data_IF_946798427853
#
_entry.id   IF_946798427853
#
_cell.length_a   1.000
_cell.length_b   1.000
_cell.length_c   1.000
_cell.angle_alpha   90.00
_cell.angle_beta   90.00
_cell.angle_gamma   90.00
#
_symmetry.space_group_name_H-M   'P 1'
#
loop_
_entity.id
_entity.type
_entity.pdbx_description
1 polymer ?
#
# COMPACT_ATOMS: atom_id res chain seq x y z
N UNK A 1 -21.71 4.83 3.45
CA UNK A 1 -21.18 5.88 3.02
C UNK A 1 -19.97 6.21 2.02
N UNK A 2 -19.70 6.66 1.37
CA UNK A 2 -17.91 7.33 0.46
C UNK A 2 -17.09 8.14 1.06
N UNK A 3 -15.99 7.85 0.92
CA UNK A 3 -14.82 8.81 1.62
C UNK A 3 -13.67 8.78 0.53
N UNK A 4 -13.52 9.91 0.36
CA UNK A 4 -12.28 10.19 -0.45
C UNK A 4 -10.80 10.81 0.11
N UNK A 5 -9.48 10.63 -0.44
CA UNK A 5 -8.79 11.19 0.43
C UNK A 5 -8.65 12.94 0.37
N UNK A 6 -8.66 13.78 1.55
CA UNK A 6 -8.24 15.31 1.41
C UNK A 6 -6.91 15.59 0.46
N UNK A 7 -6.93 16.99 0.48
CA UNK A 7 -5.84 17.87 0.28
C UNK A 7 -4.34 17.86 0.94
N UNK A 8 -4.58 17.14 2.25
CA UNK A 8 -3.59 16.94 2.93
C UNK A 8 -2.69 15.87 2.92
N UNK A 9 -3.65 14.86 2.56
CA UNK A 9 -3.15 13.30 2.17
C UNK A 9 -2.99 13.33 0.61
N UNK A 10 -3.75 13.94 -0.14
CA UNK A 10 -3.33 13.93 -1.94
C UNK A 10 -1.73 14.69 -1.62
N UNK A 11 -1.48 15.57 -0.95
CA UNK A 11 0.00 16.35 -0.75
C UNK A 11 0.55 15.61 -0.15
N UNK A 12 0.40 14.87 0.51
CA UNK A 12 1.50 14.12 1.34
C UNK A 12 1.25 12.87 0.49
N UNK A 13 1.26 12.00 -0.42
CA UNK A 13 1.09 10.84 -1.54
C UNK A 13 1.85 11.39 -2.62
N UNK A 14 1.43 13.20 -2.78
CA UNK A 14 1.76 13.20 -4.39
C UNK A 14 4.21 13.48 -3.66
N UNK A 15 4.47 13.33 -2.77
CA UNK A 15 5.72 13.34 -2.81
C UNK A 15 6.17 12.00 -2.26
N UNK A 16 6.03 11.08 -1.85
CA UNK A 16 6.18 9.81 -1.75
C UNK A 16 5.37 8.57 -1.97
N UNK A 17 4.65 9.17 -3.13
CA UNK A 17 4.12 7.90 -4.23
C UNK A 17 5.16 6.96 -4.96
N UNK A 18 5.89 8.02 -5.90
CA UNK A 18 6.76 7.36 -6.61
C UNK A 18 7.78 7.60 -5.79
N UNK A 19 8.96 6.27 -5.53
CA UNK A 19 9.82 6.06 -4.90
C UNK A 19 11.48 7.21 -5.19
N UNK A 20 12.46 7.29 -4.64
CA UNK A 20 13.50 8.33 -5.01
C UNK A 20 14.16 7.67 -5.57
N UNK A 21 14.35 6.19 -5.73
CA UNK A 21 15.25 6.10 -6.48
C UNK A 21 14.26 4.83 -7.48
N UNK A 22 14.60 4.87 -8.93
CA UNK A 22 14.12 4.90 -10.01
C UNK A 22 14.57 2.78 -10.20
N UNK A 23 13.64 2.02 -10.73
CA UNK A 23 13.82 0.51 -10.21
C UNK A 23 13.54 0.15 -11.63
N UNK A 24 14.28 -0.52 -12.36
CA UNK A 24 14.09 -0.88 -13.40
C UNK A 24 14.54 -2.74 -13.48
N UNK A 25 13.29 -3.18 -13.34
CA UNK A 25 13.24 -4.78 -13.61
C UNK A 25 13.47 -5.45 -15.10
N UNK A 26 14.36 -6.55 -15.02
CA UNK A 26 15.36 -6.49 -15.93
C UNK A 26 15.26 -8.71 -16.13
N UNK A 27 14.63 -9.24 -17.49
CA UNK A 27 15.60 -10.67 -17.61
C UNK A 27 16.76 -10.87 -18.22
N UNK A 28 17.32 -12.07 -17.84
CA UNK A 28 18.70 -12.04 -18.77
C UNK A 28 18.50 -11.34 -19.82
N UNK A 29 17.92 -11.59 -21.04
CA UNK A 29 17.88 -11.53 -22.25
C UNK A 29 18.09 -9.82 -22.37
N UNK A 30 17.67 -9.47 -21.91
CA UNK A 30 17.80 -7.56 -22.07
C UNK A 30 18.98 -7.11 -21.22
N UNK A 31 20.17 -7.65 -20.55
CA UNK A 31 21.19 -7.22 -20.72
C UNK A 31 22.19 -7.18 -21.83
N UNK A 32 22.08 -8.03 -23.03
CA UNK A 32 22.32 -7.88 -24.33
C UNK A 32 22.13 -7.14 -25.03
N UNK A 33 21.16 -6.11 -24.56
CA UNK A 33 21.15 -4.89 -25.26
C UNK A 33 21.85 -3.64 -25.30
N UNK A 34 22.47 -4.04 -24.59
CA UNK A 34 23.84 -3.03 -24.81
C UNK A 34 23.76 -1.84 -23.81
N UNK A 35 23.41 -1.87 -22.86
CA UNK A 35 23.16 -0.68 -21.60
C UNK A 35 24.24 -0.77 -20.80
N UNK A 36 24.64 0.20 -20.54
CA UNK A 36 26.02 0.76 -20.05
C UNK A 36 25.52 1.03 -18.51
N UNK A 37 25.94 0.07 -17.68
CA UNK A 37 25.61 0.19 -16.10
C UNK A 37 26.49 0.51 -15.45
N UNK A 38 27.63 1.60 -16.11
CA UNK A 38 28.65 2.00 -15.01
C UNK A 38 28.09 3.14 -13.49
N UNK A 39 27.18 3.84 -14.18
CA UNK A 39 26.57 4.58 -13.13
C UNK A 39 25.18 4.50 -12.19
N UNK A 40 24.75 2.87 -12.67
CA UNK A 40 24.24 2.11 -11.61
C UNK A 40 24.15 1.09 -10.70
N UNK A 41 23.08 0.74 -10.34
CA UNK A 41 23.80 -0.42 -9.29
C UNK A 41 22.98 -1.70 -10.34
N UNK A 42 23.26 -2.57 -10.65
CA UNK A 42 23.09 -3.54 -11.71
C UNK A 42 22.52 -4.64 -10.63
N UNK A 43 21.49 -5.35 -9.73
CA UNK A 43 21.52 -5.85 -8.57
C UNK A 43 20.62 -7.39 -9.03
N UNK A 44 21.47 -8.49 -8.66
CA UNK A 44 20.30 -9.75 -8.73
C UNK A 44 19.26 -9.55 -8.15
N UNK A 45 17.90 -10.29 -8.62
CA UNK A 45 16.89 -10.41 -7.75
C UNK A 45 16.71 -10.68 -6.65
N UNK A 46 17.36 -11.70 -6.64
CA UNK A 46 17.51 -12.47 -4.85
C UNK A 46 18.12 -11.61 -3.88
N UNK A 47 19.56 -10.94 -4.60
CA UNK A 47 19.81 -10.15 -3.55
C UNK A 47 18.91 -8.97 -3.23
N UNK A 48 18.07 -8.29 -4.00
CA UNK A 48 17.29 -7.37 -4.36
C UNK A 48 16.21 -7.73 -2.69
N UNK A 49 15.71 -8.33 -3.45
CA UNK A 49 14.10 -8.81 -2.23
C UNK A 49 14.72 -9.36 -0.83
N UNK A 50 15.98 -9.08 -0.19
CA UNK A 50 16.66 -9.26 0.72
C UNK A 50 17.50 -8.21 1.17
N UNK A 51 18.00 -7.10 0.48
CA UNK A 51 18.46 -5.86 0.53
C UNK A 51 17.80 -4.92 1.02
N UNK A 52 18.54 -4.23 2.55
CA UNK A 52 17.77 -4.02 3.94
C UNK A 52 16.82 -2.17 3.40
N UNK A 53 17.25 -1.77 2.34
CA UNK A 53 16.58 -0.47 1.88
C UNK A 53 15.27 -1.20 0.62
N UNK A 54 15.82 -1.83 0.05
CA UNK A 54 14.72 -2.33 -1.28
C UNK A 54 13.71 -3.21 -0.82
N UNK A 55 13.82 -3.54 0.49
CA UNK A 55 12.79 -4.80 0.78
C UNK A 55 11.79 -3.53 1.65
N UNK A 56 12.01 -2.39 1.85
CA UNK A 56 11.14 -1.98 2.73
C UNK A 56 9.81 -1.70 2.34
N UNK A 57 8.64 -0.94 2.99
CA UNK A 57 7.25 -1.34 2.70
C UNK A 57 7.36 0.21 1.56
N UNK A 58 7.77 0.95 1.23
CA UNK A 58 7.36 2.31 0.41
C UNK A 58 8.20 1.43 -1.11
N UNK A 59 8.72 0.55 -1.24
CA UNK A 59 9.29 0.24 -2.43
C UNK A 59 8.73 -0.92 -2.53
N UNK A 60 8.20 -1.75 -2.11
CA UNK A 60 7.51 -3.21 -2.31
C UNK A 60 6.63 -2.88 -2.61
N UNK A 61 5.34 -1.50 -1.71
CA UNK A 61 4.01 -1.24 -2.26
C UNK A 61 4.21 -0.77 -3.15
N UNK A 62 4.72 0.16 -3.92
CA UNK A 62 5.02 1.72 -5.12
C UNK A 62 5.41 0.47 -6.17
N UNK A 63 6.14 -0.20 -6.13
CA UNK A 63 6.74 -1.06 -7.21
C UNK A 63 5.75 -2.67 -7.38
N UNK A 64 4.65 -2.31 -6.16
CA UNK A 64 3.94 -3.85 -6.50
C UNK A 64 4.88 -5.04 -6.39
N UNK A 65 5.86 -5.33 -5.65
CA UNK A 65 6.72 -6.71 -5.97
C UNK A 65 6.25 -7.80 -6.31
N UNK A 66 4.89 -8.11 -5.60
CA UNK A 66 4.35 -9.47 -6.13
C UNK A 66 3.72 -9.50 -7.13
N UNK A 67 3.67 -8.24 -8.30
CA UNK A 67 3.11 -8.13 -9.29
C UNK A 67 3.98 -8.47 -10.70
N UNK A 68 5.38 -8.37 -10.18
CA UNK A 68 6.72 -8.49 -10.82
C UNK A 68 6.91 -9.93 -11.59
N UNK A 69 7.08 -10.07 -12.84
CA UNK A 69 7.00 -11.68 -13.58
C UNK A 69 8.54 -11.32 -14.24
N UNK A 70 9.04 -12.46 -14.12
CA UNK A 70 10.07 -12.85 -15.23
C UNK A 70 11.30 -12.02 -15.47
N UNK A 71 11.08 -10.95 -13.78
CA UNK A 71 13.13 -10.45 -13.99
C UNK A 71 13.91 -11.35 -13.35
N UNK A 72 14.97 -10.60 -13.53
CA UNK A 72 16.17 -11.64 -13.18
C UNK A 72 17.39 -10.93 -12.37
N UNK A 73 17.03 -9.49 -12.59
CA UNK A 73 17.99 -8.35 -12.23
C UNK A 73 17.18 -7.30 -12.22
N UNK A 74 17.34 -5.90 -11.25
CA UNK A 74 17.25 -5.01 -10.88
C UNK A 74 18.35 -3.87 -10.94
N UNK A 75 18.07 -2.84 -11.85
CA UNK A 75 18.88 -1.59 -12.40
C UNK A 75 17.81 -0.62 -11.08
N UNK A 76 18.86 -0.48 -10.42
CA UNK A 76 18.84 0.87 -9.11
C UNK A 76 19.67 2.00 -9.53
N UNK A 77 18.90 3.37 -10.15
CA UNK A 77 19.43 4.25 -10.63
C UNK A 77 18.89 5.57 -9.73
N UNK A 78 19.36 6.63 -10.03
CA UNK A 78 19.15 8.26 -9.41
C UNK A 78 17.68 8.38 -10.63
N UNK A 79 17.09 9.20 -10.52
CA UNK A 79 16.05 9.74 -10.96
C UNK A 79 16.30 10.50 -12.46
N UNK A 80 17.43 11.22 -12.02
CA UNK A 80 17.94 11.77 -13.67
C UNK A 80 18.26 11.28 -14.59
N UNK A 81 18.88 9.46 -14.27
CA UNK A 81 19.67 8.76 -15.26
C UNK A 81 18.61 8.11 -16.45
N UNK A 82 17.41 7.79 -16.23
CA UNK A 82 16.87 7.53 -17.33
C UNK A 82 16.74 8.79 -18.51
N UNK A 83 16.64 10.08 -18.14
CA UNK A 83 17.09 11.08 -18.77
C UNK A 83 18.20 11.18 -19.62
N UNK A 84 19.16 10.61 -19.40
CA UNK A 84 21.00 10.92 -19.88
C UNK A 84 21.03 9.21 -21.06
N UNK A 85 20.10 8.74 -20.99
CA UNK A 85 20.46 7.67 -21.68
C UNK A 85 19.67 7.68 -23.49
N UNK A 86 20.21 7.06 -24.06
CA UNK A 86 19.64 7.12 -25.51
C UNK A 86 18.53 6.44 -25.18
N UNK A 87 17.50 7.48 -26.39
CA UNK A 87 16.26 7.46 -26.53
C UNK A 87 15.64 6.19 -26.84
N UNK A 88 16.50 5.19 -27.79
CA UNK A 88 15.83 4.18 -28.03
C UNK A 88 15.99 2.90 -27.14
N UNK A 89 17.60 2.82 -25.71
CA UNK A 89 17.34 2.94 -24.80
C UNK A 89 16.48 3.12 -23.66
N UNK A 90 16.22 4.12 -22.90
CA UNK A 90 15.08 4.25 -22.57
C UNK A 90 13.86 4.02 -22.78
N UNK A 91 12.90 4.05 -24.57
CA UNK A 91 11.93 3.05 -24.88
C UNK A 91 11.98 1.71 -24.62
N UNK A 92 13.45 1.16 -24.96
CA UNK A 92 13.77 -0.47 -24.13
C UNK A 92 13.10 -0.45 -23.15
N UNK A 93 13.91 -0.29 -22.10
CA UNK A 93 13.81 -0.02 -20.79
C UNK A 93 12.57 0.29 -19.96
N UNK A 94 11.70 1.41 -20.33
CA UNK A 94 10.18 1.53 -20.18
C UNK A 94 9.18 0.36 -20.57
N UNK A 95 9.40 -0.19 -21.26
CA UNK A 95 8.14 -0.80 -22.00
C UNK A 95 9.48 -2.28 -21.65
N UNK A 96 10.15 -3.14 -21.36
CA UNK A 96 10.42 -4.04 -20.34
C UNK A 96 9.87 -4.07 -19.40
N UNK A 97 9.39 -2.55 -18.52
CA UNK A 97 8.64 -2.21 -17.09
C UNK A 97 7.34 -2.61 -17.67
N UNK A 98 6.49 -2.64 -18.47
CA UNK A 98 5.45 -3.22 -18.64
C UNK A 98 5.31 -4.46 -18.70
N UNK A 99 6.47 -5.06 -19.28
CA UNK A 99 6.33 -6.47 -19.71
C UNK A 99 6.23 -7.27 -18.38
N UNK A 100 6.69 -6.56 -17.05
CA UNK A 100 7.47 -7.69 -16.24
C UNK A 100 6.77 -7.36 -15.24
N UNK A 101 5.42 -6.55 -15.32
CA UNK A 101 4.37 -6.50 -14.47
C UNK A 101 4.65 -5.20 -13.39
N UNK A 102 5.67 -4.10 -13.33
CA UNK A 102 5.94 -3.64 -12.59
C UNK A 102 5.12 -2.62 -12.15
N UNK A 103 4.66 -2.24 -10.82
CA UNK A 103 4.12 -1.12 -10.56
C UNK A 103 4.36 0.56 -10.75
N UNK A 104 3.44 1.19 -10.93
CA UNK A 104 3.70 2.17 -11.46
C UNK A 104 3.47 2.92 -12.99
N UNK A 105 2.90 1.28 -13.26
CA UNK A 105 2.66 1.46 -14.93
C UNK A 105 1.22 1.37 -14.79
N UNK A 106 0.30 2.56 -15.42
CA UNK A 106 -1.06 2.50 -15.77
C UNK A 106 -1.19 2.63 -17.08
N UNK A 107 -2.58 2.60 -17.72
CA UNK A 107 -3.25 2.45 -19.02
C UNK A 107 -3.41 4.45 -18.57
N UNK A 108 -3.15 4.66 -20.08
CA UNK A 108 -3.52 5.73 -20.72
C UNK A 108 -4.84 6.61 -19.91
N UNK A 109 -5.90 6.05 -19.55
CA UNK A 109 -7.22 5.87 -19.22
C UNK A 109 -7.21 6.73 -17.67
N UNK A 110 -6.02 6.46 -16.97
CA UNK A 110 -6.07 7.04 -15.64
C UNK A 110 -5.84 8.56 -15.26
N UNK A 111 -5.21 9.37 -17.16
CA UNK A 111 -4.61 10.63 -16.96
C UNK A 111 -5.83 11.29 -18.07
N UNK A 112 -6.31 12.24 -17.30
CA UNK A 112 -7.37 13.13 -18.09
C UNK A 112 -6.69 13.78 -19.14
N UNK A 113 -5.42 14.23 -18.81
CA UNK A 113 -4.93 15.06 -20.14
C UNK A 113 -3.62 14.72 -20.18
N UNK A 114 -3.28 13.73 -21.48
CA UNK A 114 -2.12 13.54 -22.01
C UNK A 114 -1.14 14.25 -22.62
N UNK A 115 -1.48 15.67 -22.70
CA UNK A 115 -0.58 16.25 -23.10
C UNK A 115 0.50 17.23 -21.97
N UNK A 116 0.00 16.35 -20.97
CA UNK A 116 0.51 16.90 -18.98
C UNK A 116 1.79 15.93 -19.30
N UNK A 117 1.46 14.90 -20.29
CA UNK A 117 2.93 13.63 -19.48
C UNK A 117 3.79 13.54 -21.09
N UNK A 118 5.11 13.68 -20.54
CA UNK A 118 5.96 13.70 -21.34
C UNK A 118 6.11 12.11 -22.47
N UNK A 119 5.99 12.44 -24.23
CA UNK A 119 5.73 11.38 -24.83
C UNK A 119 6.55 10.14 -24.30
N UNK A 120 8.08 10.51 -24.37
CA UNK A 120 9.24 9.45 -23.90
C UNK A 120 8.80 8.40 -23.08
N UNK A 121 7.62 8.97 -22.25
CA UNK A 121 7.28 8.06 -21.19
C UNK A 121 5.53 7.12 -21.68
N UNK A 122 5.22 7.43 -22.52
CA UNK A 122 3.93 6.94 -22.62
C UNK A 122 4.42 5.65 -24.26
N UNK A 123 4.37 3.85 -23.23
CA UNK A 123 4.60 2.35 -24.01
C UNK A 123 3.37 1.97 -24.33
N UNK A 124 3.28 1.65 -25.54
CA UNK A 124 2.05 0.80 -25.64
C UNK A 124 0.62 0.89 -25.16
N UNK A 125 0.11 2.13 -25.22
CA UNK A 125 -1.24 2.32 -24.59
C UNK A 125 -1.16 2.55 -22.46
N UNK A 126 0.13 2.69 -22.41
CA UNK A 126 0.21 2.85 -20.60
C UNK A 126 1.17 4.30 -20.59
N UNK A 127 1.19 4.58 -19.44
CA UNK A 127 1.96 5.87 -19.02
C UNK A 127 3.40 4.89 -18.11
N UNK A 128 4.37 5.27 -17.71
CA UNK A 128 5.30 4.63 -17.01
C UNK A 128 5.96 5.39 -16.04
N UNK A 129 5.38 5.76 -14.90
CA UNK A 129 5.48 6.41 -13.87
C UNK A 129 7.01 6.46 -13.17
N UNK A 130 7.52 7.41 -12.92
CA UNK A 130 9.25 7.45 -12.93
C UNK A 130 9.22 8.55 -12.11
N UNK A 131 10.69 8.99 -11.10
CA UNK A 131 10.73 10.17 -9.91
C UNK A 131 10.56 11.20 -10.95
N UNK A 132 11.88 11.42 -12.21
CA UNK A 132 11.92 12.39 -12.40
C UNK A 132 10.68 12.98 -13.10
N UNK A 133 9.97 12.61 -14.05
CA UNK A 133 8.88 13.15 -14.69
C UNK A 133 7.74 13.22 -13.70
N UNK A 134 7.14 12.35 -12.82
CA UNK A 134 6.31 12.65 -11.37
C UNK A 134 6.46 13.66 -10.86
N UNK A 135 7.61 14.64 -10.41
CA UNK A 135 8.55 15.65 -9.95
C UNK A 135 7.89 16.88 -11.15
N UNK A 136 8.26 16.67 -11.90
CA UNK A 136 7.79 17.68 -13.12
C UNK A 136 5.98 18.19 -13.40
N UNK A 137 5.47 17.08 -12.99
CA UNK A 137 4.05 16.80 -13.01
C UNK A 137 3.35 18.35 -12.53
N UNK A 138 2.19 18.62 -13.33
CA UNK A 138 1.47 19.59 -12.10
C UNK A 138 0.43 19.03 -11.05
N UNK A 139 0.62 19.80 -10.32
CA UNK A 139 -0.05 19.40 -9.04
C UNK A 139 -1.58 18.70 -9.16
N UNK A 140 -2.44 19.30 -10.08
CA UNK A 140 -3.66 18.94 -10.57
C UNK A 140 -3.71 17.57 -11.42
N UNK A 141 -2.48 17.53 -12.54
CA UNK A 141 -2.36 16.15 -12.80
C UNK A 141 -1.97 15.28 -11.61
N UNK A 142 -1.07 15.53 -11.04
CA UNK A 142 -0.55 14.28 -9.90
C UNK A 142 -2.10 13.87 -9.15
N UNK A 143 -2.82 14.86 -8.02
CA UNK A 143 -4.03 14.73 -7.66
C UNK A 143 -4.99 13.94 -8.16
N UNK A 144 -4.98 14.38 -9.38
CA UNK A 144 -6.00 14.07 -10.52
C UNK A 144 -5.58 12.09 -10.86
N UNK A 145 -4.81 12.17 -10.87
CA UNK A 145 -4.07 10.42 -11.19
C UNK A 145 -3.93 9.41 -9.80
N UNK A 146 -3.47 10.21 -8.83
CA UNK A 146 -3.82 9.29 -7.70
C UNK A 146 -5.16 9.39 -7.25
N UNK A 147 -6.04 10.06 -7.21
CA UNK A 147 -7.81 9.82 -7.21
C UNK A 147 -8.16 8.92 -7.89
N UNK A 148 -7.78 8.85 -8.96
CA UNK A 148 -8.53 8.00 -9.76
C UNK A 148 -7.48 6.77 -9.54
N UNK A 149 -6.66 6.30 -9.83
CA UNK A 149 -5.61 5.00 -9.06
C UNK A 149 -6.43 4.47 -7.73
N UNK A 150 -6.27 5.07 -6.94
CA UNK A 150 -7.43 5.19 -5.12
C UNK A 150 -8.90 4.50 -5.68
N UNK A 151 -9.58 5.58 -6.32
CA UNK A 151 -11.18 5.02 -6.21
C UNK A 151 -11.30 3.99 -7.50
N UNK A 152 -10.64 3.73 -8.78
CA UNK A 152 -10.94 2.48 -9.55
C UNK A 152 -10.37 1.35 -9.20
N UNK A 153 -8.87 1.60 -8.63
CA UNK A 153 -7.95 0.33 -8.46
C UNK A 153 -8.22 -0.48 -6.86
N UNK A 154 -8.10 0.53 -5.72
CA UNK A 154 -8.11 0.15 -4.82
C UNK A 154 -9.47 0.16 -3.70
N UNK A 155 -9.67 1.21 -4.15
CA UNK A 155 -10.97 1.33 -2.95
C UNK A 155 -11.89 2.49 -3.27
N UNK A 156 -13.32 1.89 -3.30
CA UNK A 156 -13.86 3.20 -3.90
C UNK A 156 -14.77 3.75 -2.41
N UNK A 157 -14.41 3.52 -1.74
CA UNK A 157 -14.12 4.53 -0.29
C UNK A 157 -15.37 4.23 0.16
N UNK A 158 -15.95 3.23 0.01
CA UNK A 158 -17.71 2.57 0.91
C UNK A 158 -17.30 2.02 2.07
N UNK A 159 -18.01 2.39 3.13
CA UNK A 159 -18.09 2.55 4.88
C UNK A 159 -19.19 2.85 5.47
N UNK A 160 -19.14 2.63 6.38
CA UNK A 160 -20.00 2.64 7.42
C UNK A 160 -20.02 4.12 8.28
N UNK A 161 -21.05 4.84 9.02
CA UNK A 161 -20.60 5.96 9.30
C UNK A 161 -20.45 5.40 11.40
N UNK A 162 -19.40 6.20 11.39
CA UNK A 162 -19.33 6.23 12.74
C UNK A 162 -20.41 6.18 13.60
N UNK A 163 -20.49 5.23 14.74
CA UNK A 163 -21.14 5.68 15.70
C UNK A 163 -21.01 6.34 16.82
N UNK A 164 -21.99 6.99 17.34
CA UNK A 164 -21.98 8.17 18.59
C UNK A 164 -21.15 7.53 19.15
N UNK A 165 -20.83 6.39 19.89
CA UNK A 165 -20.30 5.67 20.88
C UNK A 165 -18.64 5.78 20.60
N UNK A 166 -18.11 5.75 19.42
CA UNK A 166 -16.94 5.71 18.45
C UNK A 166 -15.94 6.70 19.67
N UNK A 167 -15.17 5.81 20.38
CA UNK A 167 -13.89 6.36 21.14
C UNK A 167 -13.64 7.68 20.60
N UNK A 168 -13.16 8.43 21.27
CA UNK A 168 -12.41 10.08 20.95
C UNK A 168 -11.02 9.82 19.97
N UNK A 169 -10.64 8.95 20.65
CA UNK A 169 -8.62 8.45 20.00
C UNK A 169 -9.07 8.26 18.47
N UNK A 170 -10.21 7.52 18.53
CA UNK A 170 -10.46 6.49 17.08
C UNK A 170 -10.93 7.87 16.10
N UNK A 171 -11.73 8.73 16.14
CA UNK A 171 -12.00 9.82 15.53
C UNK A 171 -10.91 10.67 14.89
N UNK A 172 -9.88 10.42 14.34
CA UNK A 172 -9.04 11.14 13.43
C UNK A 172 -9.15 10.25 12.87
N UNK A 173 -9.10 8.97 13.01
CA UNK A 173 -8.56 7.61 11.67
C UNK A 173 -9.79 7.21 11.27
N UNK A 174 -11.06 7.57 12.03
CA UNK A 174 -12.29 6.63 11.75
C UNK A 174 -12.88 7.21 9.97
N UNK A 175 -12.50 6.86 9.26
CA UNK A 175 -13.09 7.02 7.80
C UNK A 175 -12.06 7.68 7.21
N UNK A 176 -10.53 7.63 7.35
CA UNK A 176 -9.61 8.10 6.80
C UNK A 176 -8.34 7.50 6.19
N UNK A 177 -7.74 8.11 5.28
CA UNK A 177 -6.58 7.74 4.51
C UNK A 177 -5.61 7.83 5.17
N UNK A 178 -4.29 7.11 5.28
CA UNK A 178 -3.06 7.35 6.22
C UNK A 178 -2.27 8.87 5.22
N UNK A 179 -1.09 9.54 5.75
CA UNK A 179 -0.32 10.24 4.93
C UNK A 179 0.91 9.39 4.72
N UNK A 180 1.46 8.43 4.79
CA UNK A 180 2.42 7.63 4.66
C UNK A 180 1.77 6.01 4.35
N UNK A 181 3.01 5.78 4.17
CA UNK A 181 3.25 3.72 3.93
C UNK A 181 3.93 3.50 5.57
N UNK A 182 3.69 2.31 5.65
CA UNK A 182 3.30 1.49 7.01
C UNK A 182 2.25 0.96 7.38
N UNK A 183 1.25 1.56 8.13
CA UNK A 183 0.12 1.11 8.19
C UNK A 183 -0.58 -0.17 7.84
N UNK A 184 -0.59 -1.06 8.71
CA UNK A 184 -1.61 -2.33 8.36
C UNK A 184 -2.58 -2.33 9.34
N UNK A 185 -3.23 -3.56 9.59
CA UNK A 185 -4.26 -3.99 10.03
C UNK A 185 -4.36 -3.94 11.45
N UNK A 186 -2.93 -5.16 11.50
CA UNK A 186 -2.28 -5.35 12.84
C UNK A 186 -1.77 -3.69 13.69
N UNK A 187 -1.77 -2.51 12.73
CA UNK A 187 -1.58 -1.10 13.53
C UNK A 187 -2.55 -0.94 14.07
N UNK A 188 -3.59 -0.81 13.13
CA UNK A 188 -5.21 -0.11 13.44
C UNK A 188 -5.33 -0.54 14.86
N UNK A 189 -5.43 -2.03 14.96
CA UNK A 189 -6.36 -3.10 16.12
C UNK A 189 -4.98 -2.31 17.02
N UNK A 190 -3.82 -2.63 17.39
CA UNK A 190 -2.81 -2.56 18.11
C UNK A 190 -3.00 -0.84 18.58
N UNK A 191 -2.98 0.59 17.33
CA UNK A 191 -3.72 1.53 18.26
C UNK A 191 -5.33 1.46 19.09
N UNK A 192 -6.20 0.61 19.04
CA UNK A 192 -7.38 0.93 19.37
C UNK A 192 -7.31 0.13 21.04
N UNK A 193 -6.30 -0.86 20.89
CA UNK A 193 -6.56 -1.74 22.27
C UNK A 193 -5.13 -0.74 22.79
N UNK A 194 -5.05 -0.20 22.87
CA UNK A 194 -3.82 0.92 23.43
C UNK A 194 -4.89 2.27 23.86
N UNK A 195 -5.89 2.36 23.67
CA UNK A 195 -6.55 3.09 23.83
C UNK A 195 -5.81 4.68 22.94
N UNK A 196 -5.56 4.50 21.95
CA UNK A 196 -4.77 5.80 21.43
C UNK A 196 -3.51 6.30 22.13
N UNK A 197 -2.64 5.80 23.57
CA UNK A 197 -1.86 6.14 24.59
C UNK A 197 -0.53 6.56 23.49
N UNK A 198 -0.04 5.95 22.17
CA UNK A 198 0.56 6.14 21.48
C UNK A 198 0.39 6.30 19.91
N UNK A 199 0.48 7.36 19.52
CA UNK A 199 0.02 7.83 17.95
C UNK A 199 0.31 6.97 16.84
N UNK A 200 1.90 6.71 17.03
CA UNK A 200 2.65 6.47 16.34
C UNK A 200 2.44 5.40 16.31
N UNK A 201 2.18 3.98 16.95
CA UNK A 201 1.47 2.57 16.72
C UNK A 201 0.59 2.55 15.48
N UNK A 202 -0.15 3.47 15.06
CA UNK A 202 -1.46 3.52 14.13
C UNK A 202 -0.33 3.48 12.60
N UNK A 203 1.01 4.13 12.81
CA UNK A 203 1.30 4.34 11.58
C UNK A 203 2.18 3.43 11.11
N UNK A 204 2.75 2.50 12.21
CA UNK A 204 4.04 1.46 12.07
C UNK A 204 3.71 0.00 11.49
N UNK A 205 4.30 -0.89 10.99
CA UNK A 205 4.17 -2.14 10.04
C UNK A 205 4.47 -3.34 10.76
N UNK A 206 3.24 -3.75 11.26
CA UNK A 206 3.87 -4.08 12.34
C UNK A 206 3.32 -5.68 12.19
N UNK A 207 4.06 -6.57 12.75
CA UNK A 207 4.28 -8.21 12.40
C UNK A 207 3.52 -9.02 12.86
N UNK A 208 2.84 -10.18 13.04
CA UNK A 208 2.33 -10.90 13.56
C UNK A 208 2.73 -11.44 15.04
N UNK A 209 3.97 -11.79 15.25
CA UNK A 209 4.30 -11.97 16.31
C UNK A 209 4.68 -10.85 17.46
N UNK A 210 4.67 -10.08 17.19
CA UNK A 210 4.66 -8.62 17.92
C UNK A 210 3.54 -7.98 18.69
N UNK A 211 2.26 -8.36 17.18
CA UNK A 211 0.65 -7.90 17.25
C UNK A 211 0.42 -8.77 19.03
N UNK A 212 0.81 -10.23 18.79
CA UNK A 212 0.39 -11.62 19.30
C UNK A 212 1.31 -10.92 21.08
N UNK A 213 1.82 -10.38 20.65
CA UNK A 213 3.14 -10.45 21.87
C UNK A 213 1.93 -8.96 23.04
N UNK A 214 1.78 -8.18 22.15
CA UNK A 214 1.16 -6.59 22.34
C UNK A 214 -0.31 -7.47 23.31
N UNK A 215 -1.31 -8.06 22.22
CA UNK A 215 -2.70 -8.34 23.28
C UNK A 215 -2.31 -9.04 24.43
N UNK A 216 -1.32 -10.15 24.67
CA UNK A 216 -1.12 -10.43 25.97
C UNK A 216 -0.84 -9.30 27.21
N UNK A 217 -0.32 -8.59 26.65
CA UNK A 217 0.88 -7.18 27.50
C UNK A 217 -0.50 -6.69 28.00
N UNK A 218 -1.63 -6.25 26.45
CA UNK A 218 -2.60 -5.89 27.06
C UNK A 218 -3.80 -6.43 27.55
N UNK A 219 -3.56 -7.87 28.17
CA UNK A 219 -4.68 -8.45 28.68
C UNK A 219 -5.97 -9.56 27.71
N UNK A 220 -5.34 -9.39 27.05
CA UNK A 220 -6.45 -10.22 26.00
C UNK A 220 -5.94 -11.14 25.37
N UNK A 221 -7.33 -12.26 25.66
CA UNK A 221 -7.40 -13.63 25.81
C UNK A 221 -8.09 -14.43 25.18
N UNK A 222 -7.93 -15.18 24.47
CA UNK A 222 -8.48 -15.71 23.07
C UNK A 222 -9.66 -16.72 23.98
N UNK A 223 -11.00 -16.34 23.30
CA UNK A 223 -12.69 -16.41 23.51
C UNK A 223 -12.91 -17.59 22.35
N UNK A 224 -13.63 -18.21 23.37
CA UNK A 224 -14.67 -19.94 22.26
C UNK A 224 -16.05 -18.87 22.55
N UNK A 225 -16.23 -18.16 21.51
CA UNK A 225 -17.88 -17.81 22.03
C UNK A 225 -18.15 -16.98 20.64
N UNK A 226 -19.71 -17.15 20.21
CA UNK A 226 -20.20 -15.98 19.12
C UNK A 226 -20.24 -14.63 19.49
N UNK A 227 -20.36 -14.40 21.21
CA UNK A 227 -21.15 -13.09 21.42
C UNK A 227 -19.92 -12.00 21.55
N UNK A 228 -19.79 -10.69 20.64
CA UNK A 228 -18.88 -9.75 20.63
C UNK A 228 -19.14 -9.02 21.17
N UNK A 229 -18.69 -8.06 22.13
CA UNK A 229 -18.35 -6.91 22.94
C UNK A 229 -17.39 -5.82 22.52
N UNK A 230 -18.13 -4.81 22.43
CA UNK A 230 -17.26 -3.63 22.20
C UNK A 230 -15.78 -3.48 23.46
N UNK A 231 -15.27 -3.40 22.14
CA UNK A 231 -13.69 -3.68 22.53
C UNK A 231 -12.79 -5.06 22.33
N UNK A 232 -13.54 -6.06 21.72
CA UNK A 232 -13.31 -7.06 21.28
C UNK A 232 -12.72 -6.65 19.87
N UNK A 233 -11.52 -7.91 19.88
CA UNK A 233 -10.66 -7.91 18.60
C UNK A 233 -11.17 -9.31 17.70
N UNK A 234 -10.79 -9.41 16.68
CA UNK A 234 -11.25 -10.54 15.76
C UNK A 234 -10.30 -10.35 14.76
N UNK A 235 -9.99 -11.49 14.21
CA UNK A 235 -8.75 -11.95 13.44
C UNK A 235 -9.24 -12.95 12.52
N UNK A 236 -8.27 -13.06 10.92
CA UNK A 236 -8.98 -14.04 10.25
C UNK A 236 -7.11 -14.16 10.03
N UNK A 237 -7.40 -16.09 9.95
CA UNK A 237 -5.73 -16.48 9.83
C UNK A 237 -6.19 -17.58 8.74
N UNK A 238 -5.56 -17.95 7.53
CA UNK A 238 -4.82 -18.78 6.95
C UNK A 238 -4.84 -20.40 7.58
N UNK A 239 -4.47 -21.22 6.43
CA UNK A 239 -4.45 -22.45 7.00
C UNK A 239 -3.05 -22.92 8.13
N UNK A 240 -2.08 -22.01 7.85
CA UNK A 240 -0.65 -21.79 8.41
C UNK A 240 -0.62 -20.85 9.96
N UNK A 241 -1.55 -20.62 10.15
CA UNK A 241 -2.41 -19.82 10.96
C UNK A 241 -1.81 -18.48 10.99
N UNK A 242 -1.47 -17.90 9.53
CA UNK A 242 -0.76 -16.53 9.50
C UNK A 242 -2.16 -15.60 9.48
N UNK A 243 -1.62 -14.32 10.20
CA UNK A 243 -3.05 -13.76 10.25
C UNK A 243 -2.87 -12.72 9.22
N UNK A 244 -4.10 -12.76 8.04
CA UNK A 244 -4.26 -12.06 6.88
C UNK A 244 -5.20 -10.36 7.48
N UNK A 245 -5.61 -10.55 8.57
CA UNK A 245 -6.87 -9.69 8.66
C UNK A 245 -7.08 -9.68 9.99
N UNK A 246 -7.04 -8.28 10.80
CA UNK A 246 -7.33 -7.96 12.23
C UNK A 246 -8.40 -6.91 12.00
N UNK A 247 -9.15 -6.63 13.34
CA UNK A 247 -9.92 -5.58 13.30
C UNK A 247 -10.85 -5.54 14.82
N UNK A 248 -10.97 -4.39 14.94
CA UNK A 248 -11.63 -3.98 16.34
C UNK A 248 -12.60 -3.87 16.33
N UNK A 249 -13.79 -4.38 16.87
CA UNK A 249 -14.81 -4.38 17.49
C UNK A 249 -15.80 -2.90 17.80
N UNK A 250 -16.22 -2.37 17.31
CA UNK A 250 -16.68 -1.34 17.81
C UNK A 250 -18.20 -0.86 18.40
N UNK A 251 -18.95 -2.26 18.15
CA UNK A 251 -19.82 -2.75 18.91
C UNK A 251 -21.25 -2.39 17.79
N UNK A 252 -22.48 -2.72 18.14
CA UNK A 252 -23.12 -2.40 16.88
C UNK A 252 -23.44 -3.03 15.69
N UNK A 253 -22.26 -4.42 15.26
CA UNK A 253 -21.65 -5.17 14.35
C UNK A 253 -21.20 -3.88 13.30
N UNK A 254 -20.46 -3.24 13.86
CA UNK A 254 -19.27 -2.23 13.45
C UNK A 254 -17.82 -2.61 13.96
N UNK A 255 -17.07 -2.52 13.21
CA UNK A 255 -15.52 -2.69 13.44
C UNK A 255 -14.56 -1.63 12.55
N UNK A 256 -13.57 -0.52 13.46
CA UNK A 256 -12.13 -0.39 12.77
C UNK A 256 -11.29 -1.39 12.28
N UNK A 257 -10.99 -0.98 11.61
CA UNK A 257 -9.81 -1.32 10.14
C UNK A 257 -9.02 -1.08 9.59
N UNK A 258 -7.97 -1.13 9.05
CA UNK A 258 -7.33 -0.78 7.48
C UNK A 258 -7.23 -1.93 7.23
N UNK A 259 -8.21 -2.15 5.39
CA UNK A 259 -8.22 -3.04 4.69
C UNK A 259 -7.04 -3.02 3.71
N UNK A 260 -6.41 -3.66 3.73
CA UNK A 260 -4.91 -3.40 2.74
C UNK A 260 -3.99 -3.14 3.60
N UNK A 261 -2.86 -3.56 2.51
CA UNK A 261 -1.26 -3.12 3.01
C UNK A 261 -0.72 -1.88 2.37
N UNK A 262 -1.19 -0.93 1.50
CA UNK A 262 -0.99 0.66 0.70
C UNK A 262 -1.70 1.61 1.67
N UNK A 263 -0.32 3.20 1.58
CA UNK A 263 -1.27 3.68 1.81
C UNK A 263 -2.87 4.28 1.15
N UNK A 264 -3.21 3.53 0.00
CA UNK A 264 -4.21 3.71 -1.21
C UNK A 264 -5.67 3.00 -0.16
N UNK A 265 -4.74 2.24 0.96
CA UNK A 265 -6.09 1.57 1.32
C UNK A 265 -6.52 2.39 3.02
N UNK A 266 -8.11 2.96 3.47
CA UNK A 266 -8.33 3.45 4.36
C UNK A 266 -8.29 2.90 5.20
N UNK A 267 -7.99 3.78 6.85
CA UNK A 267 -8.81 2.86 7.84
C UNK A 267 -10.28 3.33 7.90
N UNK A 268 -11.01 2.40 8.03
CA UNK A 268 -12.56 2.33 8.01
C UNK A 268 -13.53 1.61 9.25
N UNK A 269 -14.51 2.29 9.12
CA UNK A 269 -15.81 1.18 9.92
C UNK A 269 -16.58 0.68 8.83
N UNK A 270 -16.44 -0.56 9.19
CA UNK A 270 -16.68 -1.57 8.45
C UNK A 270 -18.16 -2.33 8.91
N UNK A 271 -19.24 -2.92 8.30
CA UNK A 271 -20.47 -3.97 9.03
C UNK A 271 -19.53 -5.40 8.76
N UNK A 272 -20.48 -5.82 10.16
CA UNK A 272 -20.10 -7.47 10.20
C UNK A 272 -19.98 -8.29 8.65
N UNK A 273 -20.97 -7.38 7.76
CA UNK A 273 -21.63 -8.39 6.93
C UNK A 273 -20.56 -7.80 5.11
N UNK A 274 -19.77 -6.67 5.78
CA UNK A 274 -18.84 -6.55 4.78
C UNK A 274 -17.16 -7.27 5.02
N UNK A 275 -17.14 -7.26 6.56
CA UNK A 275 -15.69 -7.81 6.50
C UNK A 275 -16.30 -9.53 6.55
N UNK A 276 -17.12 -10.16 6.49
CA UNK A 276 -16.93 -11.27 6.96
C UNK A 276 -17.20 -12.17 5.00
N UNK A 277 -17.77 -10.92 4.70
CA UNK A 277 -18.03 -11.32 2.98
C UNK A 277 -16.99 -11.38 2.59
N UNK A 278 -15.62 -10.86 2.84
CA UNK A 278 -14.11 -10.51 2.17
C UNK A 278 -13.00 -11.39 3.05
N UNK A 279 -13.12 -12.04 4.58
CA UNK A 279 -12.44 -12.18 4.82
C UNK A 279 -13.06 -13.41 5.31
N UNK A 280 -14.02 -13.98 5.71
CA UNK A 280 -14.93 -14.98 6.08
C UNK A 280 -14.62 -16.41 5.82
N UNK A 281 -13.52 -16.47 4.61
CA UNK A 281 -13.28 -18.04 4.00
C UNK A 281 -12.27 -18.09 5.02
N UNK A 282 -11.72 -17.14 5.82
CA UNK A 282 -10.42 -17.60 6.61
C UNK A 282 -10.77 -18.15 7.77
N UNK A 283 -10.17 -18.49 8.86
CA UNK A 283 -10.13 -19.08 9.88
C UNK A 283 -10.08 -17.98 11.24
N UNK A 284 -11.81 -17.85 11.74
CA UNK A 284 -11.62 -16.51 12.38
C UNK A 284 -11.50 -16.70 14.26
N UNK A 285 -10.59 -15.72 14.29
CA UNK A 285 -9.99 -16.08 16.07
C UNK A 285 -10.28 -14.87 16.94
N UNK A 286 -10.64 -14.66 18.06
CA UNK A 286 -11.52 -13.53 18.49
C UNK A 286 -10.72 -13.39 19.58
N UNK A 287 -10.40 -12.56 20.55
CA UNK A 287 -9.54 -11.72 21.94
C UNK A 287 -11.03 -10.76 22.66
N UNK A 288 -10.58 -11.19 23.95
CA UNK A 288 -11.13 -9.75 24.65
C UNK A 288 -10.31 -9.78 25.82
N UNK A 289 -10.72 -8.32 26.42
CA UNK A 289 -10.20 -7.54 27.59
C UNK A 289 -10.37 -8.47 28.40
N UNK A 290 -9.81 -9.42 29.89
CA UNK A 290 -9.89 -9.55 30.92
C UNK A 290 -10.01 -8.75 32.57
#
# INVERSE_FOLDING_TARGET
MKIKPDEKVLFSWMNCYVPEKDLFFLSKEHLDYGIDFTDVLLMPKEEFYNHSTYRQVNYVNGYEYWNIKNADFVIIAEKEWIETIPKDMKRFLLNAQLQMGRGLVFPLSVVDDLADIPDSYLMDGHVVLQRFMWEKLDKSCKAQILTTVVYEWWDKGECEKPPESLPDFLKPHANSFAHSQGANCLAAVLFAISNGKQEWFIYEWLHQKTFLEKLKLYHYEELITEDLHQGDVVTWTDENGIIQHAAYHLGEELYFNKDGQTIFNPWKILSKEQLYREWGHLTIIKYRQM
#
